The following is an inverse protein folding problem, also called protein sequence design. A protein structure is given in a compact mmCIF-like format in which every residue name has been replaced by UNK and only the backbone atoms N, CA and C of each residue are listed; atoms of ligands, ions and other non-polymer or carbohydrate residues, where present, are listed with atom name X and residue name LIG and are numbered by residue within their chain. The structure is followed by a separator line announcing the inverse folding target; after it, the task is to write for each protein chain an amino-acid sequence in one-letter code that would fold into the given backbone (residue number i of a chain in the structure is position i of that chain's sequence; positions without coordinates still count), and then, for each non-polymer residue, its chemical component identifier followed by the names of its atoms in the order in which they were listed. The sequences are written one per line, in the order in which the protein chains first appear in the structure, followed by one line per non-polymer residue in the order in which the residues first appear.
data_IF_653112727116
#
_entry.id   IF_653112727116
#
_cell.length_a   1.000
_cell.length_b   1.000
_cell.length_c   1.000
_cell.angle_alpha   90.00
_cell.angle_beta   90.00
_cell.angle_gamma   90.00
#
_symmetry.space_group_name_H-M   'P 1'
#
loop_
_entity.id
_entity.type
_entity.pdbx_description
1 polymer ?
#
# COMPACT_ATOMS: atom_id res chain seq x y z
N UNK A 1 -27.52 -18.43 -6.51
CA UNK A 1 -26.09 -18.27 -6.14
C UNK A 1 -25.99 -17.08 -4.97
N UNK A 2 -24.85 -17.29 -4.46
CA UNK A 2 -24.86 -17.07 -3.32
C UNK A 2 -23.88 -15.66 -3.52
N UNK A 3 -23.72 -14.69 -3.35
CA UNK A 3 -22.43 -13.35 -3.57
C UNK A 3 -21.24 -13.80 -2.57
N UNK A 4 -19.79 -13.76 -3.09
CA UNK A 4 -19.13 -14.03 -2.49
C UNK A 4 -17.81 -12.72 -2.62
N UNK A 5 -17.31 -12.13 -1.39
CA UNK A 5 -16.40 -11.38 -1.40
C UNK A 5 -15.29 -12.06 -0.93
N UNK A 6 -14.21 -11.77 -1.86
CA UNK A 6 -12.92 -12.29 -1.35
C UNK A 6 -12.37 -11.05 -0.93
N UNK A 7 -11.75 -11.24 0.64
CA UNK A 7 -10.82 -10.64 0.91
C UNK A 7 -9.50 -10.30 1.34
N UNK A 8 -8.91 -9.21 -0.32
CA UNK A 8 -7.37 -9.41 -0.17
C UNK A 8 -6.93 -9.01 1.49
N UNK A 9 -7.18 -8.31 1.57
CA UNK A 9 -6.74 -7.63 3.17
C UNK A 9 -6.72 -8.66 3.97
N UNK A 10 -7.38 -9.79 4.21
CA UNK A 10 -7.54 -10.90 5.31
C UNK A 10 -6.98 -11.85 4.52
N UNK A 11 -6.14 -12.22 3.19
CA UNK A 11 -5.88 -12.96 3.18
C UNK A 11 -3.76 -12.65 3.19
N UNK A 12 -3.95 -11.14 2.73
CA UNK A 12 -2.27 -10.96 2.97
C UNK A 12 -1.73 -10.35 4.39
N UNK A 13 -3.24 -11.17 5.44
CA UNK A 13 -2.85 -11.08 6.73
C UNK A 13 -2.87 -12.04 7.26
N UNK A 14 -2.97 -13.66 6.48
CA UNK A 14 -2.47 -14.94 6.91
C UNK A 14 -1.26 -15.12 7.60
N UNK A 15 -1.12 -15.56 8.57
CA UNK A 15 -0.39 -15.89 9.16
C UNK A 15 0.66 -17.24 8.77
N UNK A 16 -0.14 -17.87 8.49
CA UNK A 16 -0.01 -19.28 7.38
C UNK A 16 0.73 -19.07 6.14
N UNK A 17 0.73 -18.28 5.66
CA UNK A 17 1.04 -17.29 4.73
C UNK A 17 2.27 -16.28 4.32
N UNK A 18 2.12 -15.85 5.56
CA UNK A 18 2.92 -14.25 5.72
C UNK A 18 3.47 -14.35 6.97
N UNK A 19 4.63 -14.60 7.31
CA UNK A 19 5.15 -14.85 9.02
C UNK A 19 5.17 -12.95 9.16
N UNK A 20 4.66 -12.75 10.46
CA UNK A 20 4.37 -11.43 11.04
C UNK A 20 3.80 -10.15 9.65
N UNK A 21 2.47 -10.54 9.67
CA UNK A 21 1.59 -9.59 8.44
C UNK A 21 1.71 -8.26 8.50
N UNK A 22 1.35 -8.01 10.21
CA UNK A 22 1.34 -6.77 10.12
C UNK A 22 3.25 -5.60 10.19
N UNK A 23 3.73 -6.41 9.73
CA UNK A 23 4.73 -5.83 10.14
C UNK A 23 5.36 -5.64 8.30
N UNK A 24 6.04 -3.93 8.04
CA UNK A 24 6.60 -3.67 7.25
C UNK A 24 7.76 -4.16 6.97
N UNK A 25 7.89 -5.00 5.54
CA UNK A 25 9.27 -5.77 5.59
C UNK A 25 9.44 -5.46 3.85
N UNK A 26 10.61 -4.93 3.25
CA UNK A 26 10.80 -4.62 2.37
C UNK A 26 11.64 -5.61 1.47
N UNK A 27 12.10 -6.43 2.42
CA UNK A 27 12.55 -8.13 2.07
C UNK A 27 11.97 -8.87 2.12
N UNK A 28 10.61 -8.69 2.27
CA UNK A 28 9.77 -9.90 2.14
C UNK A 28 9.13 -10.88 0.67
N UNK A 29 9.45 -11.72 0.75
CA UNK A 29 8.75 -12.54 -0.53
C UNK A 29 7.33 -12.19 -1.07
N UNK A 30 7.19 -11.47 -1.70
CA UNK A 30 5.90 -11.33 -1.80
C UNK A 30 4.81 -12.28 -3.54
N UNK A 31 5.95 -13.41 -3.65
CA UNK A 31 5.72 -14.28 -4.66
C UNK A 31 3.96 -14.87 -4.70
N UNK A 32 3.62 -15.24 -3.26
CA UNK A 32 2.35 -15.20 -3.24
C UNK A 32 0.98 -13.90 -2.99
N UNK A 33 1.96 -13.03 -2.85
CA UNK A 33 0.68 -11.97 -2.81
C UNK A 33 -0.14 -11.58 -4.12
N UNK A 34 -1.10 -11.07 -3.81
CA UNK A 34 -2.45 -11.48 -4.90
C UNK A 34 -3.08 -9.80 -4.84
N UNK A 35 -1.94 -8.98 -4.55
CA UNK A 35 -2.47 -7.30 -4.82
C UNK A 35 -2.93 -7.22 -6.43
N UNK A 36 -2.63 -7.65 -7.55
CA UNK A 36 -3.01 -7.80 -8.91
C UNK A 36 -3.62 -8.85 -9.02
N UNK A 37 -4.21 -9.42 -8.32
CA UNK A 37 -5.13 -10.91 -8.41
C UNK A 37 -4.12 -12.05 -9.66
N UNK A 38 -4.72 -12.93 -9.83
CA UNK A 38 -3.85 -14.18 -9.91
C UNK A 38 -4.86 -14.85 -11.24
N UNK A 39 -4.03 -15.73 -11.95
CA UNK A 39 -4.92 -16.32 -13.26
C UNK A 39 -5.55 -15.36 -14.33
N UNK A 40 -6.33 -16.07 -15.08
CA UNK A 40 -6.89 -15.51 -16.39
C UNK A 40 -7.12 -13.74 -15.99
N UNK A 41 -7.66 -13.74 -14.63
CA UNK A 41 -8.05 -11.97 -14.51
C UNK A 41 -7.33 -11.36 -13.54
N UNK A 42 -5.91 -11.93 -13.44
CA UNK A 42 -4.95 -10.67 -13.10
C UNK A 42 -5.41 -9.48 -13.93
N UNK A 43 -4.47 -8.19 -13.12
CA UNK A 43 -5.05 -6.98 -13.37
C UNK A 43 -4.27 -6.45 -14.76
N UNK A 44 -4.57 -6.11 -15.37
CA UNK A 44 -3.78 -5.76 -16.82
C UNK A 44 -3.13 -4.62 -16.62
N UNK A 45 -3.21 -3.49 -15.81
CA UNK A 45 -2.50 -2.22 -15.35
C UNK A 45 -1.18 -2.61 -14.13
N UNK A 46 -1.48 -4.04 -14.05
CA UNK A 46 0.15 -4.59 -12.76
C UNK A 46 1.24 -3.83 -13.28
N UNK A 47 1.90 -3.49 -14.50
CA UNK A 47 3.23 -3.04 -14.46
C UNK A 47 3.51 -1.69 -14.62
N UNK A 48 1.79 -1.38 -15.16
CA UNK A 48 2.76 0.33 -15.54
C UNK A 48 2.04 0.84 -14.08
N UNK A 49 0.79 0.45 -12.62
CA UNK A 49 1.05 0.75 -11.98
C UNK A 49 2.50 0.61 -10.88
N UNK A 50 3.10 -0.52 -11.22
CA UNK A 50 4.58 -0.96 -10.27
C UNK A 50 5.52 0.64 -11.14
N UNK A 51 5.42 0.82 -12.31
CA UNK A 51 6.51 1.82 -12.54
C UNK A 51 5.69 3.00 -12.59
N UNK A 52 4.62 3.86 -11.93
CA UNK A 52 4.21 4.81 -11.45
C UNK A 52 4.66 4.44 -10.53
N UNK A 53 4.03 3.65 -9.28
CA UNK A 53 4.44 3.63 -7.58
C UNK A 53 6.16 4.29 -7.66
N UNK A 54 7.37 3.26 -8.13
CA UNK A 54 8.32 3.05 -8.30
C UNK A 54 8.96 4.25 -8.45
N UNK A 55 8.40 5.23 -9.50
CA UNK A 55 8.62 6.49 -9.63
C UNK A 55 8.45 7.31 -8.75
N UNK A 56 7.42 7.26 -8.16
CA UNK A 56 6.33 8.45 -7.55
C UNK A 56 7.16 8.30 -6.06
N UNK A 57 7.34 6.83 -5.41
CA UNK A 57 7.84 6.66 -4.54
C UNK A 57 9.96 7.47 -4.44
N UNK A 58 10.30 6.69 -5.58
CA UNK A 58 11.80 6.88 -5.34
C UNK A 58 11.61 8.50 -5.73
N UNK A 59 11.04 9.82 -6.43
CA UNK A 59 10.91 11.00 -6.22
C UNK A 59 10.36 11.81 -5.22
N UNK A 60 9.54 11.19 -4.25
CA UNK A 60 9.13 11.54 -3.12
C UNK A 60 10.38 11.15 -2.16
N UNK A 61 11.17 10.33 -2.31
CA UNK A 61 12.28 10.14 -1.14
C UNK A 61 13.10 11.20 -1.56
N UNK A 62 13.69 11.28 -2.82
CA UNK A 62 14.94 12.31 -3.60
C UNK A 62 14.42 13.68 -3.03
N UNK A 63 13.20 13.93 -3.59
CA UNK A 63 12.68 15.70 -3.17
C UNK A 63 12.16 15.88 -1.93
N UNK A 64 11.72 15.40 -0.88
CA UNK A 64 11.61 15.68 0.13
C UNK A 64 12.46 14.69 1.51
N UNK A 65 13.58 15.40 1.67
CA UNK A 65 14.10 15.00 2.80
C UNK A 65 13.55 15.17 4.25
N UNK A 66 13.84 13.96 5.16
CA UNK A 66 13.19 14.04 6.00
C UNK A 66 11.37 13.86 6.08
N UNK A 67 11.63 13.40 5.28
CA UNK A 67 9.84 12.92 5.02
C UNK A 67 9.05 12.15 6.21
N UNK A 68 8.11 12.78 7.03
CA UNK A 68 7.86 12.01 8.10
C UNK A 68 5.92 12.29 7.83
N UNK A 69 5.01 11.68 8.69
CA UNK A 69 3.71 12.21 8.89
C UNK A 69 4.02 13.15 9.75
N UNK A 70 2.52 13.72 9.16
CA UNK A 70 2.52 15.47 10.28
C UNK A 70 1.33 15.57 11.53
N UNK A 71 1.00 13.85 11.83
CA UNK A 71 -0.12 13.61 12.52
C UNK A 71 0.48 12.48 13.16
N UNK A 72 0.05 12.03 14.27
CA UNK A 72 -0.07 10.61 14.95
C UNK A 72 -0.61 9.76 13.78
N UNK A 73 0.01 8.13 13.95
CA UNK A 73 -0.49 7.28 13.19
C UNK A 73 -1.97 6.99 12.78
N UNK A 74 -2.90 7.12 14.26
CA UNK A 74 -4.05 6.65 14.74
C UNK A 74 -5.12 7.73 13.98
N UNK A 75 -4.56 8.57 14.04
CA UNK A 75 -5.27 10.18 13.29
C UNK A 75 -5.30 10.10 12.14
N UNK A 76 -4.33 9.45 11.46
CA UNK A 76 -4.58 9.46 9.74
C UNK A 76 -6.27 8.78 9.67
N UNK A 77 -6.58 9.94 8.55
CA UNK A 77 -7.83 9.78 8.29
C UNK A 77 -8.47 8.67 6.85
N UNK A 78 -9.12 7.39 7.30
CA UNK A 78 -9.53 7.02 6.48
C UNK A 78 -10.91 7.17 5.45
N UNK A 79 -11.29 6.85 4.37
CA UNK A 79 -12.61 7.19 3.75
C UNK A 79 -13.57 5.94 3.95
N UNK A 80 -14.61 6.15 3.72
CA UNK A 80 -15.68 5.57 4.56
C UNK A 80 -16.28 4.85 3.10
N UNK A 81 -15.61 3.62 2.72
CA UNK A 81 -15.96 3.22 1.98
C UNK A 81 -16.12 1.74 2.24
N UNK A 82 -17.40 0.82 1.50
CA UNK A 82 -17.81 -0.76 2.13
C UNK A 82 -15.98 -1.43 1.35
N UNK A 83 -15.68 -0.98 0.77
CA UNK A 83 -15.23 -2.95 -0.09
C UNK A 83 -13.40 -2.13 -0.08
N UNK A 84 -13.04 -0.97 0.19
CA UNK A 84 -11.89 -0.58 0.17
C UNK A 84 -11.24 0.66 0.82
N UNK A 85 -10.49 0.48 1.67
CA UNK A 85 -9.90 0.72 2.60
C UNK A 85 -8.69 1.99 2.05
N UNK A 86 -8.86 3.07 1.80
CA UNK A 86 -8.14 4.12 1.66
C UNK A 86 -8.00 5.02 2.59
N UNK A 87 -6.64 6.21 2.73
CA UNK A 87 -7.00 7.04 3.10
C UNK A 87 -7.55 8.29 2.77
N UNK A 88 -8.24 8.89 3.33
CA UNK A 88 -8.93 10.10 2.62
C UNK A 88 -8.03 11.56 2.34
N UNK A 89 -7.00 11.30 3.56
CA UNK A 89 -6.01 12.43 3.12
C UNK A 89 -4.43 11.93 4.15
N UNK A 90 -3.46 12.25 3.76
CA UNK A 90 -2.26 11.58 4.07
C UNK A 90 -1.35 13.37 4.80
N UNK A 91 -1.55 13.91 5.95
CA UNK A 91 -0.89 14.84 6.48
C UNK A 91 0.71 14.51 6.43
N UNK A 92 2.00 15.38 5.16
CA UNK A 92 2.81 14.51 5.33
C UNK A 92 3.51 16.38 5.64
N UNK A 93 5.07 16.10 6.46
CA UNK A 93 5.97 17.24 6.91
C UNK A 93 7.07 16.25 6.61
N UNK A 94 8.10 17.48 5.77
CA UNK A 94 9.44 17.71 5.23
C UNK A 94 10.60 18.54 5.40
N UNK A 95 11.68 18.48 5.40
CA UNK A 95 12.56 19.65 5.67
C UNK A 95 13.06 20.31 4.52
N UNK A 96 13.16 21.55 4.58
CA UNK A 96 12.92 22.52 3.78
C UNK A 96 14.39 22.55 2.93
N UNK A 97 14.97 22.70 1.79
CA UNK A 97 16.08 22.53 1.29
C UNK A 97 16.87 23.35 1.26
N UNK A 98 17.86 23.21 2.06
CA UNK A 98 18.99 24.31 2.35
C UNK A 98 18.92 25.13 0.84
N UNK A 99 19.13 25.79 0.44
CA UNK A 99 19.41 26.81 -0.55
C UNK A 99 20.84 26.78 -0.56
#
# INVERSE_FOLDING_TARGET
GQLVLPSIAAAHRDPARFADPDRVDVTRDLSEAALFGRGPHSCLGAQLARLELSIAYGKLVDELPGLRLGCAYDEVPFAAHPLIRSVASLPLEFDAHSA
#
